data_IF_783585613007
#
_entry.id   IF_783585613007
#
_cell.length_a   1.000
_cell.length_b   1.000
_cell.length_c   1.000
_cell.angle_alpha   90.00
_cell.angle_beta   90.00
_cell.angle_gamma   90.00
#
_symmetry.space_group_name_H-M   'P 1'
#
loop_
_entity.id
_entity.type
_entity.pdbx_description
1 polymer ?
#
# COMPACT_ATOMS: atom_id res chain seq x y z
N UNK A 1 7.41 0.03 -0.56
CA UNK A 1 8.67 1.17 -0.88
C UNK A 1 7.44 2.05 -0.46
N UNK A 2 8.34 3.15 0.78
CA UNK A 2 7.89 4.46 1.13
C UNK A 2 8.75 5.31 -0.05
N UNK A 3 8.22 6.26 -0.68
CA UNK A 3 9.36 7.23 -1.09
C UNK A 3 9.35 8.19 0.04
N UNK A 4 10.24 9.43 -0.25
CA UNK A 4 10.52 10.39 1.22
C UNK A 4 9.19 11.17 1.75
N UNK A 5 8.24 11.30 0.57
CA UNK A 5 7.27 11.65 1.09
C UNK A 5 5.92 10.83 1.45
N UNK A 6 6.51 9.40 1.93
CA UNK A 6 5.71 8.98 3.00
C UNK A 6 4.75 8.59 2.18
N UNK A 7 4.53 8.34 0.59
CA UNK A 7 3.27 7.79 -0.24
C UNK A 7 3.56 6.29 -0.06
N UNK A 8 2.47 5.43 -0.36
CA UNK A 8 2.27 3.86 -0.13
C UNK A 8 2.29 3.53 -1.72
N UNK A 9 3.44 2.82 -2.38
CA UNK A 9 3.76 2.18 -3.59
C UNK A 9 3.29 0.42 -2.86
N UNK A 10 2.57 -0.25 -3.97
CA UNK A 10 2.47 -1.45 -3.93
C UNK A 10 2.24 -2.43 -5.19
N UNK A 11 2.90 -3.58 -5.12
CA UNK A 11 2.74 -4.39 -6.50
C UNK A 11 2.83 -6.25 -6.19
N UNK A 12 2.86 -6.67 -7.10
CA UNK A 12 2.78 -8.10 -7.31
C UNK A 12 1.33 -9.05 -7.16
N UNK A 13 1.70 -10.00 -6.33
CA UNK A 13 -0.12 -10.89 -6.52
C UNK A 13 -0.68 -10.23 -5.24
N UNK A 14 -2.05 -10.00 -6.15
CA UNK A 14 -3.15 -9.40 -5.26
C UNK A 14 -4.53 -10.22 -5.16
N UNK A 15 -4.55 -11.62 -4.95
CA UNK A 15 -5.64 -12.60 -4.88
C UNK A 15 -6.53 -11.93 -3.53
N UNK A 16 -5.74 -11.80 -2.79
CA UNK A 16 -6.79 -11.59 -1.37
C UNK A 16 -6.75 -9.43 -0.57
N UNK A 17 -6.18 -8.94 -1.93
CA UNK A 17 -6.26 -7.69 -1.69
C UNK A 17 -5.45 -7.13 -0.97
N UNK A 18 -4.20 -7.43 -0.77
CA UNK A 18 -3.21 -7.07 -0.09
C UNK A 18 -2.06 -6.12 -0.90
N UNK A 19 -2.70 -5.92 -1.69
CA UNK A 19 -1.87 -4.66 -2.36
C UNK A 19 -3.06 -3.55 -2.05
N UNK A 20 -3.63 -2.90 -1.23
CA UNK A 20 -4.60 -2.16 -0.83
C UNK A 20 -5.56 -1.32 -2.00
N UNK A 21 -5.38 -1.75 -3.06
CA UNK A 21 -5.84 -0.58 -4.37
C UNK A 21 -7.26 -0.76 -4.72
N UNK A 22 -8.35 -1.35 -3.25
CA UNK A 22 -9.95 -1.48 -3.45
C UNK A 22 -10.22 -2.72 -4.34
N UNK A 23 -9.17 -3.42 -4.97
CA UNK A 23 -9.50 -4.89 -5.65
C UNK A 23 -8.59 -5.72 -5.71
N UNK A 24 -8.73 -7.03 -6.15
CA UNK A 24 -7.78 -8.36 -5.98
C UNK A 24 -7.12 -8.53 -7.19
N UNK A 25 -6.76 -7.65 -7.73
CA UNK A 25 -5.92 -7.49 -8.70
C UNK A 25 -4.69 -7.40 -8.90
N UNK A 26 -4.04 -8.34 -9.63
CA UNK A 26 -2.41 -8.23 -9.55
C UNK A 26 -2.01 -7.56 -10.24
N UNK A 27 -0.74 -6.75 -9.66
CA UNK A 27 0.32 -5.84 -10.58
C UNK A 27 1.70 -6.22 -10.73
N UNK A 28 2.20 -6.09 -12.07
CA UNK A 28 3.64 -6.27 -12.60
C UNK A 28 4.17 -5.10 -11.99
N UNK A 29 3.50 -3.63 -11.72
CA UNK A 29 4.31 -2.58 -11.98
C UNK A 29 3.45 -1.91 -10.60
N UNK A 30 4.70 -0.94 -9.72
CA UNK A 30 3.87 -0.28 -8.50
C UNK A 30 3.11 0.48 -8.79
N UNK A 31 2.54 0.74 -8.06
CA UNK A 31 0.78 1.63 -8.22
C UNK A 31 0.43 2.02 -6.58
N UNK A 32 0.38 3.55 -6.59
CA UNK A 32 0.07 4.15 -5.32
C UNK A 32 -1.35 3.53 -5.05
N UNK A 33 -1.00 3.34 -3.83
CA UNK A 33 -2.52 3.30 -2.93
C UNK A 33 -2.96 4.71 -2.50
N UNK A 34 -3.68 4.74 -3.62
CA UNK A 34 -4.45 5.84 -3.42
C UNK A 34 -5.27 6.36 -2.55
N UNK A 35 -6.29 5.42 -1.48
CA UNK A 35 -6.46 5.53 -0.21
C UNK A 35 -5.80 6.64 1.06
N UNK A 36 -4.61 6.33 0.87
CA UNK A 36 -3.76 6.83 2.10
C UNK A 36 -3.93 8.67 1.55
N UNK A 37 -3.11 8.58 0.26
CA UNK A 37 -3.71 10.26 -0.27
C UNK A 37 -4.67 11.04 0.09
N UNK A 38 -5.97 10.47 -0.06
CA UNK A 38 -7.18 10.44 -0.01
C UNK A 38 -7.54 11.15 1.49
N UNK A 39 -7.15 10.43 2.04
CA UNK A 39 -7.27 10.63 3.44
C UNK A 39 -6.07 11.38 4.22
N UNK A 40 -5.34 11.77 3.59
CA UNK A 40 -4.14 12.92 4.70
C UNK A 40 -3.11 12.11 5.27
N UNK A 41 -2.87 10.32 4.72
CA UNK A 41 -2.33 9.94 5.70
C UNK A 41 -0.63 9.18 5.12
N UNK A 42 0.24 9.18 5.99
CA UNK A 42 1.54 9.18 5.56
C UNK A 42 1.84 7.53 5.84
N UNK A 43 2.45 6.95 5.13
CA UNK A 43 2.94 5.30 5.21
C UNK A 43 3.92 5.66 5.85
N UNK A 44 4.68 4.81 7.49
CA UNK A 44 5.99 4.99 7.98
C UNK A 44 6.76 3.75 7.81
N UNK A 45 5.89 2.76 8.31
CA UNK A 45 6.36 1.15 8.77
C UNK A 45 5.48 -0.04 7.83
N UNK A 46 6.14 -1.01 6.95
CA UNK A 46 5.35 -1.82 6.51
C UNK A 46 5.66 -3.30 6.77
N UNK A 47 4.75 -4.00 7.17
CA UNK A 47 5.29 -5.71 7.07
C UNK A 47 4.01 -6.27 6.31
N UNK A 48 5.27 -7.54 5.49
CA UNK A 48 4.25 -8.11 4.57
C UNK A 48 3.92 -9.82 5.31
N UNK A 49 2.85 -10.68 5.24
CA UNK A 49 2.96 -11.47 5.32
C UNK A 49 2.45 -12.37 4.09
N UNK A 50 2.64 -13.85 4.15
CA UNK A 50 1.66 -14.09 3.59
C UNK A 50 0.82 -13.52 2.20
N UNK A 51 -0.61 -13.44 2.98
CA UNK A 51 -1.45 -13.09 2.10
C UNK A 51 -2.10 -11.61 2.59
N UNK A 52 -0.95 -10.62 3.55
CA UNK A 52 -1.79 -9.53 4.53
C UNK A 52 -0.55 -8.40 4.07
N UNK A 53 -1.16 -7.37 4.23
CA UNK A 53 0.30 -6.14 4.34
C UNK A 53 -0.61 -5.50 5.67
N UNK A 54 0.44 -5.37 6.27
CA UNK A 54 0.23 -4.33 7.49
C UNK A 54 0.71 -2.56 7.11
N UNK A 55 0.42 -1.81 7.42
CA UNK A 55 0.77 -0.55 7.44
C UNK A 55 0.65 0.57 8.64
N UNK A 56 2.02 0.92 8.53
CA UNK A 56 1.20 2.19 9.90
C UNK A 56 1.61 2.80 9.40
N UNK A 57 0.61 4.29 9.60
CA UNK A 57 0.61 5.17 8.91
C UNK A 57 0.47 6.38 9.91
N UNK A 58 0.65 7.84 9.94
CA UNK A 58 0.61 8.87 10.35
C UNK A 58 -0.16 9.70 9.77
N UNK A 59 -1.09 10.43 10.48
CA UNK A 59 -1.69 11.67 10.16
C UNK A 59 -1.05 12.69 9.80
N UNK A 60 -1.32 13.39 8.76
CA UNK A 60 -0.91 14.93 7.98
C UNK A 60 -1.52 16.21 8.74
#
# INVERSE_FOLDING_TARGET
>A
LVPGDGELYTWGWGKYGQLGHGDNTSSDRPRRVEHLVAEGLRAQEVVCGPWNTYVCVLEQ
#
